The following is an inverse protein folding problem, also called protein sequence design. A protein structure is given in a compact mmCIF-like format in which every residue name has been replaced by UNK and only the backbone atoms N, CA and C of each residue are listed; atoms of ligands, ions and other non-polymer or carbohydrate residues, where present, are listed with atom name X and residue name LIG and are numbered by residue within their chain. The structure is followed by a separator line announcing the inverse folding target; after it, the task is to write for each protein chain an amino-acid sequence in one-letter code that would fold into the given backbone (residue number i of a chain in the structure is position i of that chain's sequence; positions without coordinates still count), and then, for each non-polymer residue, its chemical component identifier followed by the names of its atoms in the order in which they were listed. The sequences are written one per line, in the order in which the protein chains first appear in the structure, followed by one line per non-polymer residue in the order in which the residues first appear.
data_IF_532210247447
#
_entry.id   IF_532210247447
#
_cell.length_a   1.000
_cell.length_b   1.000
_cell.length_c   1.000
_cell.angle_alpha   90.00
_cell.angle_beta   90.00
_cell.angle_gamma   90.00
#
_symmetry.space_group_name_H-M   'P 1'
#
loop_
_entity.id
_entity.type
_entity.pdbx_description
1 polymer ?
#
# COMPACT_ATOMS: atom_id res chain seq x y z
N UNK A 1 5.81 22.74 20.70
CA UNK A 1 4.78 21.81 20.07
C UNK A 1 5.20 20.99 19.47
N UNK A 2 5.78 19.72 19.08
CA UNK A 2 6.35 19.45 18.31
C UNK A 2 5.34 18.04 17.94
N UNK A 3 4.65 18.75 16.29
CA UNK A 3 3.97 17.13 16.32
C UNK A 3 5.44 16.20 15.73
N UNK A 4 5.08 14.51 16.17
CA UNK A 4 5.51 13.77 15.56
C UNK A 4 4.89 13.66 14.33
N UNK A 5 5.71 13.44 13.50
CA UNK A 5 5.19 13.08 12.06
C UNK A 5 5.70 11.47 12.19
N UNK A 6 4.14 10.93 12.24
CA UNK A 6 4.30 9.59 12.39
C UNK A 6 4.92 9.36 10.97
N UNK A 7 6.21 8.83 10.56
CA UNK A 7 6.43 8.30 9.17
C UNK A 7 5.85 7.30 8.89
N UNK A 8 4.50 7.52 8.24
CA UNK A 8 3.65 6.88 7.55
C UNK A 8 4.03 6.27 6.47
N UNK A 9 4.62 4.35 6.47
CA UNK A 9 5.31 4.04 5.45
C UNK A 9 4.25 3.75 4.59
N UNK A 10 4.94 4.69 3.48
CA UNK A 10 4.33 4.73 1.67
C UNK A 10 4.73 3.90 0.78
N UNK A 11 3.71 3.13 0.53
CA UNK A 11 4.43 1.85 -0.53
C UNK A 11 3.81 2.81 -1.84
N UNK A 12 4.81 2.69 -2.91
CA UNK A 12 4.80 3.31 -4.42
C UNK A 12 4.52 1.77 -5.19
N UNK A 13 3.56 1.21 -5.46
CA UNK A 13 3.93 -0.13 -6.41
C UNK A 13 4.26 -0.10 -7.88
N UNK A 14 4.48 1.46 -8.23
CA UNK A 14 5.26 1.95 -9.52
C UNK A 14 6.83 1.11 -8.95
N UNK A 15 7.37 1.62 -7.71
CA UNK A 15 8.32 1.28 -7.61
C UNK A 15 8.90 0.45 -6.74
N UNK A 16 7.76 -0.86 -6.21
CA UNK A 16 7.67 -2.21 -5.67
C UNK A 16 8.05 -2.85 -7.15
N UNK A 17 7.63 -2.49 -8.30
CA UNK A 17 7.53 -3.53 -9.42
C UNK A 17 8.26 -3.08 -10.52
N UNK A 18 9.33 -1.96 -10.18
CA UNK A 18 9.68 -0.96 -11.75
C UNK A 18 10.65 -2.26 -12.36
N UNK A 19 11.17 -3.38 -12.01
CA UNK A 19 11.87 -4.55 -12.41
C UNK A 19 10.98 -5.75 -12.99
N UNK A 20 9.57 -5.57 -12.48
CA UNK A 20 8.78 -7.25 -12.17
C UNK A 20 7.74 -7.55 -13.76
N UNK A 21 7.37 -8.57 -13.59
CA UNK A 21 6.73 -9.50 -14.64
C UNK A 21 5.74 -8.98 -14.38
N UNK A 22 4.53 -8.58 -15.47
CA UNK A 22 3.11 -8.16 -15.79
C UNK A 22 2.32 -8.99 -14.71
N UNK A 23 2.79 -10.32 -14.67
CA UNK A 23 1.87 -11.19 -13.49
C UNK A 23 2.11 -10.90 -12.79
N UNK A 24 3.72 -10.94 -12.28
CA UNK A 24 3.58 -10.28 -10.69
C UNK A 24 3.15 -9.03 -10.31
N UNK A 25 3.54 -8.27 -10.93
CA UNK A 25 2.73 -6.84 -10.97
C UNK A 25 0.86 -7.15 -10.48
N UNK A 26 0.45 -8.03 -11.22
CA UNK A 26 -0.73 -8.31 -11.37
C UNK A 26 -1.24 -8.61 -9.85
N UNK A 27 -0.67 -9.84 -9.17
CA UNK A 27 -0.89 -10.61 -8.18
C UNK A 27 -0.46 -9.20 -6.89
N UNK A 28 0.76 -8.69 -7.11
CA UNK A 28 0.96 -8.13 -5.89
C UNK A 28 -0.37 -6.64 -5.57
N UNK A 29 -0.86 -6.45 -6.63
CA UNK A 29 -1.91 -5.35 -7.14
C UNK A 29 -3.08 -6.15 -6.66
N UNK A 30 -3.18 -7.17 -7.08
CA UNK A 30 -3.91 -8.14 -6.21
C UNK A 30 -4.38 -8.23 -4.35
N UNK A 31 -2.92 -8.38 -3.66
CA UNK A 31 -2.76 -8.92 -3.06
C UNK A 31 -3.17 -7.46 -2.06
N UNK A 32 -2.54 -6.06 -2.25
CA UNK A 32 -3.41 -4.46 -1.97
C UNK A 32 -4.80 -4.67 -2.24
N UNK A 33 -5.40 -5.10 -3.28
CA UNK A 33 -7.21 -4.76 -3.12
C UNK A 33 -7.41 -5.70 -2.36
N UNK A 34 -7.12 -6.73 -1.25
CA UNK A 34 -7.20 -8.35 -0.37
C UNK A 34 -7.07 -7.10 0.84
N UNK A 35 -5.88 -6.85 0.98
CA UNK A 35 -5.57 -6.30 1.68
C UNK A 35 -6.25 -4.62 2.38
N UNK A 36 -6.68 -4.23 1.09
CA UNK A 36 -7.54 -2.85 1.70
C UNK A 36 -8.89 -3.20 1.71
N UNK A 37 -9.64 -4.33 1.22
CA UNK A 37 -11.00 -5.12 1.34
C UNK A 37 -10.88 -5.31 3.17
N UNK A 38 -9.64 -5.94 3.62
CA UNK A 38 -9.07 -6.13 5.26
C UNK A 38 -9.37 -5.06 5.65
N UNK A 39 -9.12 -3.55 5.35
CA UNK A 39 -8.86 -2.74 5.80
C UNK A 39 -7.71 -2.42 6.65
N UNK A 40 -6.53 -3.26 6.40
CA UNK A 40 -4.91 -3.42 6.85
C UNK A 40 -4.20 -2.19 5.93
N UNK A 41 -4.38 -2.24 4.66
CA UNK A 41 -3.86 -0.81 3.88
C UNK A 41 -5.07 -0.41 3.47
N UNK A 42 -4.72 1.20 3.11
CA UNK A 42 -5.12 1.97 2.47
C UNK A 42 -4.72 1.98 0.59
N UNK A 43 -5.15 2.54 -0.29
CA UNK A 43 -4.58 2.80 -1.27
C UNK A 43 -5.75 3.94 -1.77
N UNK A 44 -4.51 4.72 -2.36
CA UNK A 44 -4.21 5.89 -2.80
C UNK A 44 -3.97 6.07 -4.45
N UNK A 45 -4.81 6.75 -5.33
CA UNK A 45 -4.77 7.16 -6.59
C UNK A 45 -4.46 8.67 -7.09
N UNK A 46 -3.83 9.52 -7.62
CA UNK A 46 -4.01 10.95 -7.52
C UNK A 46 -4.83 11.29 -8.76
N UNK A 47 -4.55 9.99 -9.79
CA UNK A 47 -4.75 10.77 -11.09
C UNK A 47 -5.41 9.24 -11.64
N UNK A 48 -6.34 8.81 -12.64
CA UNK A 48 -6.75 7.36 -13.32
C UNK A 48 -4.97 7.20 -14.41
N UNK A 49 -4.71 6.11 -14.06
CA UNK A 49 -3.54 5.41 -13.94
C UNK A 49 -2.49 6.01 -13.57
N UNK A 50 -2.23 6.71 -12.80
CA UNK A 50 -1.43 7.41 -11.88
C UNK A 50 -0.80 6.33 -11.10
N UNK A 51 0.31 6.53 -10.47
CA UNK A 51 0.79 5.15 -9.23
C UNK A 51 -0.27 5.01 -8.04
N UNK A 52 -0.14 3.70 -7.62
CA UNK A 52 -1.02 3.48 -6.47
C UNK A 52 -0.17 3.42 -5.19
N UNK A 53 -0.57 4.01 -4.46
CA UNK A 53 -0.04 4.64 -2.72
C UNK A 53 -0.35 3.78 -2.11
N UNK A 54 0.15 2.71 -1.53
CA UNK A 54 -0.25 1.94 -0.31
C UNK A 54 0.33 2.58 1.03
N UNK A 55 -0.90 2.61 1.85
CA UNK A 55 -0.52 3.72 3.35
C UNK A 55 -0.89 2.45 4.58
N UNK A 56 -0.30 2.35 5.38
CA UNK A 56 -1.26 1.33 6.74
C UNK A 56 -2.34 1.94 7.11
N UNK A 57 -3.25 1.11 7.14
CA UNK A 57 -4.58 1.05 7.85
C UNK A 57 -4.66 0.83 9.36
N UNK A 58 -6.18 0.96 10.05
CA UNK A 58 -6.03 0.83 11.09
C UNK A 58 -5.63 -0.42 11.22
N UNK A 59 -5.95 -1.46 10.92
CA UNK A 59 -5.77 -2.75 11.31
C UNK A 59 -4.44 -3.10 11.03
N UNK A 60 -3.91 -2.28 10.24
CA UNK A 60 -2.33 -2.75 10.28
C UNK A 60 -1.22 -3.49 11.61
N UNK A 61 -1.39 -2.57 13.11
CA UNK A 61 -0.36 -3.23 13.63
C UNK A 61 -1.28 -5.14 14.34
N UNK A 62 -2.55 -4.83 14.05
CA UNK A 62 -2.94 -6.14 14.47
C UNK A 62 -2.84 -7.43 13.32
N UNK A 63 -2.66 -6.85 12.06
CA UNK A 63 -2.12 -8.17 11.54
C UNK A 63 -0.64 -8.34 11.64
N UNK A 64 0.49 -7.41 11.67
CA UNK A 64 1.68 -7.57 12.02
C UNK A 64 2.52 -8.27 13.00
N UNK A 65 1.34 -8.32 14.05
CA UNK A 65 1.51 -8.43 15.47
C UNK A 65 0.69 -10.25 15.51
N UNK A 66 0.19 -10.79 14.46
CA UNK A 66 -0.54 -12.22 14.52
C UNK A 66 0.76 -12.83 13.83
#
# INVERSE_FOLDING_TARGET
HKHGCLQVAMYSLYTLCESSSRSYVAAIFFCLLVLRKQKITNLHQSAPYSDVIATPGPLFSSFYNR
#
